data_IF_628353758633
#
_entry.id   IF_628353758633
#
_cell.length_a   1.000
_cell.length_b   1.000
_cell.length_c   1.000
_cell.angle_alpha   90.00
_cell.angle_beta   90.00
_cell.angle_gamma   90.00
#
_symmetry.space_group_name_H-M   'P 1'
#
loop_
_entity.id
_entity.type
_entity.pdbx_description
1 polymer ?
#
# COMPACT_ATOMS: atom_id res chain seq x y z
N UNK A 1 -61.57 30.75 20.97
CA UNK A 1 -60.98 31.08 19.52
C UNK A 1 -59.67 31.23 19.47
N UNK A 2 -58.86 30.86 18.69
CA UNK A 2 -57.61 31.27 18.96
C UNK A 2 -57.46 30.99 17.03
N UNK A 3 -56.79 32.62 17.19
CA UNK A 3 -56.48 32.95 15.77
C UNK A 3 -55.15 32.63 15.00
N UNK A 4 -55.20 31.96 13.91
CA UNK A 4 -54.18 31.27 13.33
C UNK A 4 -53.03 32.18 13.07
N UNK A 5 -51.82 32.01 13.61
CA UNK A 5 -50.89 32.85 12.30
C UNK A 5 -50.18 32.12 11.37
N UNK A 6 -50.30 32.68 10.32
CA UNK A 6 -50.09 32.47 9.11
C UNK A 6 -48.06 32.94 9.02
N UNK A 7 -47.17 31.99 9.11
CA UNK A 7 -45.84 32.11 8.90
C UNK A 7 -45.13 32.30 7.03
N UNK A 8 -44.98 33.86 7.13
CA UNK A 8 -44.67 33.68 5.99
C UNK A 8 -43.19 33.33 5.59
N UNK A 9 -42.85 32.16 4.87
CA UNK A 9 -41.44 31.94 4.68
C UNK A 9 -40.61 32.76 3.12
N UNK A 10 -39.85 33.88 3.91
CA UNK A 10 -39.16 34.84 2.43
C UNK A 10 -38.44 33.54 2.20
N UNK A 11 -38.18 33.05 1.08
CA UNK A 11 -37.12 32.19 -0.06
C UNK A 11 -36.08 33.71 -0.76
N UNK A 12 -35.22 33.63 0.06
CA UNK A 12 -33.45 34.47 -0.19
C UNK A 12 -33.00 33.97 -1.22
N UNK A 13 -33.27 34.22 -2.78
CA UNK A 13 -32.58 33.11 -3.82
C UNK A 13 -31.35 34.10 -3.71
N UNK A 14 -30.30 33.62 -3.69
CA UNK A 14 -28.93 33.42 -3.54
C UNK A 14 -28.53 33.97 -5.17
N UNK A 15 -28.14 34.60 -5.85
CA UNK A 15 -27.65 34.68 -7.08
C UNK A 15 -26.57 34.16 -7.44
N UNK A 16 -26.22 32.99 -8.06
CA UNK A 16 -25.11 32.37 -7.75
C UNK A 16 -24.03 32.50 -8.88
N UNK A 17 -23.22 33.82 -9.05
CA UNK A 17 -22.05 34.71 -9.92
C UNK A 17 -21.83 33.09 -11.17
N UNK A 18 -22.01 32.31 -11.96
CA UNK A 18 -21.64 31.68 -12.86
C UNK A 18 -19.73 32.26 -13.26
N UNK A 19 -18.70 32.77 -12.35
CA UNK A 19 -17.70 32.90 -12.76
C UNK A 19 -17.07 31.72 -14.09
N UNK A 20 -17.43 32.39 -15.34
CA UNK A 20 -16.57 31.55 -16.36
C UNK A 20 -15.11 32.02 -16.63
N UNK A 21 -14.62 30.95 -15.99
CA UNK A 21 -12.77 30.50 -16.11
C UNK A 21 -12.95 30.70 -17.36
N UNK A 22 -12.61 31.72 -18.73
CA UNK A 22 -11.99 31.61 -19.60
C UNK A 22 -10.45 30.95 -19.49
N UNK A 23 -9.97 29.74 -19.60
CA UNK A 23 -8.80 29.44 -19.95
C UNK A 23 -8.41 29.44 -20.83
N UNK A 24 -7.19 30.77 -21.37
CA UNK A 24 -6.89 31.25 -21.95
C UNK A 24 -5.44 30.18 -22.30
N UNK A 25 -6.19 29.75 -23.71
CA UNK A 25 -4.61 28.88 -24.46
C UNK A 25 -3.09 29.62 -24.65
N UNK A 26 -2.08 29.30 -24.04
CA UNK A 26 -0.94 29.65 -24.35
C UNK A 26 -0.03 30.45 -23.16
N UNK A 27 -0.85 29.54 -21.89
CA UNK A 27 0.29 30.56 -20.69
C UNK A 27 1.23 28.93 -20.00
N UNK A 28 1.03 28.08 -20.95
CA UNK A 28 1.45 26.35 -20.38
C UNK A 28 3.17 26.65 -20.68
N UNK A 29 3.43 27.66 -21.97
CA UNK A 29 4.76 27.17 -21.62
C UNK A 29 6.36 28.23 -21.36
N UNK A 30 5.84 29.27 -20.67
CA UNK A 30 7.03 29.90 -19.84
C UNK A 30 7.36 29.08 -18.23
N UNK A 31 6.84 28.21 -18.21
CA UNK A 31 7.17 28.20 -16.50
C UNK A 31 8.84 27.69 -16.45
N UNK A 32 9.50 28.25 -15.42
CA UNK A 32 10.84 27.92 -16.13
C UNK A 32 11.29 26.53 -15.70
N UNK A 33 12.08 25.79 -16.12
CA UNK A 33 12.72 24.32 -16.13
C UNK A 33 13.03 23.46 -14.89
N UNK A 34 13.47 24.42 -13.68
CA UNK A 34 13.13 24.24 -12.58
C UNK A 34 12.08 23.61 -11.84
N UNK A 35 11.22 24.44 -12.35
CA UNK A 35 9.50 24.27 -11.70
C UNK A 35 8.85 23.29 -12.11
N UNK A 36 9.22 22.59 -13.16
CA UNK A 36 8.91 21.68 -14.03
C UNK A 36 9.50 20.26 -13.35
N UNK A 37 10.60 20.41 -12.84
CA UNK A 37 11.58 18.94 -12.17
C UNK A 37 10.83 18.41 -10.86
N UNK A 38 9.99 19.39 -9.82
CA UNK A 38 9.77 18.88 -9.00
C UNK A 38 8.22 18.58 -8.93
N UNK A 39 7.69 18.51 -9.91
CA UNK A 39 6.54 17.88 -9.89
C UNK A 39 6.10 16.67 -10.79
N UNK A 40 7.35 16.31 -11.11
CA UNK A 40 7.59 14.43 -11.61
C UNK A 40 8.10 13.66 -10.57
N UNK A 41 8.17 14.13 -9.54
CA UNK A 41 9.09 13.32 -8.43
C UNK A 41 8.40 12.89 -7.35
N UNK A 42 6.71 12.86 -7.21
CA UNK A 42 5.96 12.16 -6.55
C UNK A 42 5.99 10.46 -6.74
N UNK A 43 7.37 9.84 -6.87
CA UNK A 43 7.45 8.75 -6.44
C UNK A 43 6.80 8.18 -5.09
N UNK A 44 5.74 7.89 -5.34
CA UNK A 44 5.48 6.93 -4.36
C UNK A 44 5.75 6.26 -3.28
N UNK A 45 6.32 6.42 -2.19
CA UNK A 45 7.38 5.80 -1.61
C UNK A 45 7.45 4.47 -1.69
N UNK A 46 8.26 3.22 -1.82
CA UNK A 46 8.45 2.04 -1.70
C UNK A 46 7.87 1.68 0.00
N UNK A 47 7.30 0.34 -0.12
CA UNK A 47 7.27 -0.21 1.32
C UNK A 47 8.22 -1.26 1.25
N UNK A 48 9.25 -0.81 1.99
CA UNK A 48 10.21 -2.32 2.73
C UNK A 48 10.36 -2.73 3.89
N UNK A 49 10.09 -3.94 3.99
CA UNK A 49 9.63 -4.66 5.32
C UNK A 49 10.03 -5.45 5.50
N UNK A 50 10.98 -6.04 6.80
CA UNK A 50 11.16 -7.41 7.36
C UNK A 50 9.93 -7.74 8.25
N UNK A 51 9.64 -8.99 8.34
CA UNK A 51 8.47 -9.37 9.58
C UNK A 51 9.54 -11.10 9.80
N UNK A 52 9.29 -11.03 11.17
CA UNK A 52 10.00 -12.13 12.02
C UNK A 52 8.55 -12.95 12.14
N UNK A 53 8.43 -14.19 12.42
CA UNK A 53 7.39 -15.09 12.63
C UNK A 53 8.06 -16.10 13.24
N UNK A 54 7.87 -16.30 14.79
CA UNK A 54 8.17 -17.52 15.31
C UNK A 54 6.95 -18.53 15.62
N UNK A 55 6.95 -19.61 14.73
CA UNK A 55 6.11 -20.39 14.59
C UNK A 55 6.21 -21.60 15.52
N UNK A 56 4.92 -22.73 15.86
CA UNK A 56 5.56 -23.50 16.52
C UNK A 56 6.06 -24.80 15.89
N UNK A 57 7.21 -25.49 16.55
CA UNK A 57 7.75 -26.34 15.67
C UNK A 57 6.85 -27.73 14.94
N UNK A 58 5.91 -27.91 15.31
CA UNK A 58 4.83 -29.10 15.20
C UNK A 58 3.81 -28.37 13.97
N UNK A 59 3.78 -27.32 13.98
CA UNK A 59 2.62 -26.80 12.87
C UNK A 59 3.69 -26.10 11.53
N UNK A 60 5.22 -26.84 11.73
CA UNK A 60 5.94 -25.80 10.45
C UNK A 60 5.70 -26.43 8.95
N UNK A 61 5.63 -27.71 9.06
CA UNK A 61 5.60 -28.39 7.96
C UNK A 61 3.80 -27.56 7.47
N UNK A 62 2.57 -27.53 7.88
CA UNK A 62 1.80 -27.33 7.91
C UNK A 62 1.85 -25.67 6.82
N UNK A 63 2.50 -24.61 7.96
CA UNK A 63 2.79 -23.27 7.37
C UNK A 63 3.80 -23.27 6.07
N UNK A 64 4.31 -24.14 6.02
CA UNK A 64 5.25 -24.55 4.73
C UNK A 64 4.92 -24.71 3.40
N UNK A 65 3.66 -25.73 3.86
CA UNK A 65 2.88 -26.70 2.65
C UNK A 65 1.83 -25.12 2.52
N UNK A 66 0.97 -24.51 3.05
CA UNK A 66 0.30 -23.55 2.72
C UNK A 66 1.45 -21.83 2.23
N UNK A 67 2.85 -22.03 1.98
CA UNK A 67 3.50 -20.62 2.03
C UNK A 67 3.71 -21.74 0.55
N UNK A 68 4.22 -22.61 0.04
CA UNK A 68 4.28 -23.10 -1.13
C UNK A 68 2.73 -22.70 -2.16
N UNK A 69 2.23 -22.41 -2.32
CA UNK A 69 0.74 -22.11 -2.27
C UNK A 69 0.49 -20.27 -2.60
N UNK A 70 0.79 -20.07 -1.60
CA UNK A 70 0.97 -18.87 -1.50
C UNK A 70 1.78 -17.85 -2.44
N UNK A 71 2.94 -18.48 -2.70
CA UNK A 71 3.66 -17.49 -2.90
C UNK A 71 4.10 -16.80 -4.28
N UNK A 72 3.37 -17.73 -5.60
CA UNK A 72 3.56 -18.32 -6.46
C UNK A 72 2.45 -16.59 -6.90
N UNK A 73 1.08 -16.83 -6.17
CA UNK A 73 0.20 -15.88 -6.31
C UNK A 73 1.03 -14.04 -6.14
N UNK A 74 1.51 -14.40 -4.95
CA UNK A 74 2.00 -13.01 -4.12
C UNK A 74 2.78 -12.24 -4.84
N UNK A 75 4.01 -13.04 -5.84
CA UNK A 75 5.18 -12.85 -7.16
C UNK A 75 4.31 -12.68 -8.69
N UNK A 76 3.30 -13.04 -8.15
CA UNK A 76 2.56 -12.75 -9.56
C UNK A 76 1.84 -10.90 -9.20
N UNK A 77 1.03 -10.24 -8.28
CA UNK A 77 0.92 -9.50 -7.99
C UNK A 77 1.71 -8.10 -8.92
N UNK A 78 0.89 -7.18 -9.46
CA UNK A 78 1.63 -6.40 -10.36
C UNK A 78 2.29 -5.22 -9.67
N UNK A 79 2.04 -4.93 -8.32
CA UNK A 79 2.60 -4.15 -7.10
C UNK A 79 3.86 -4.62 -6.18
N UNK A 80 3.90 -6.06 -6.16
CA UNK A 80 5.25 -6.84 -5.52
C UNK A 80 6.58 -6.56 -6.32
N UNK A 81 7.25 -6.14 -5.88
CA UNK A 81 8.71 -5.83 -6.51
C UNK A 81 9.55 -7.27 -6.04
N UNK A 82 9.51 -7.43 -4.64
CA UNK A 82 10.27 -8.80 -3.85
C UNK A 82 9.20 -9.44 -3.07
N UNK A 83 9.86 -10.71 -3.18
CA UNK A 83 8.38 -11.67 -1.91
C UNK A 83 9.20 -12.43 -1.34
N UNK A 84 10.48 -12.67 -0.19
CA UNK A 84 10.75 -13.86 0.05
C UNK A 84 10.27 -14.17 1.23
N UNK A 85 10.10 -15.27 1.28
CA UNK A 85 10.09 -15.94 2.53
C UNK A 85 11.17 -17.03 2.88
N UNK A 86 11.85 -17.16 3.87
CA UNK A 86 12.91 -17.78 4.01
C UNK A 86 12.51 -18.20 6.07
N UNK A 87 13.88 -18.75 6.35
CA UNK A 87 13.97 -19.23 8.07
C UNK A 87 15.11 -18.43 8.37
N UNK A 88 15.26 -18.52 9.61
CA UNK A 88 16.74 -18.23 10.37
C UNK A 88 17.34 -19.40 10.85
N UNK A 89 18.44 -19.07 10.15
CA UNK A 89 19.34 -20.44 10.09
C UNK A 89 20.04 -21.27 11.70
N UNK A 90 19.81 -20.08 12.34
CA UNK A 90 20.10 -20.34 14.17
C UNK A 90 18.66 -20.96 14.44
N UNK A 91 17.14 -20.37 14.06
CA UNK A 91 16.55 -21.03 14.79
C UNK A 91 15.55 -21.31 13.61
N UNK A 92 15.30 -22.39 12.81
CA UNK A 92 14.59 -22.73 11.18
C UNK A 92 13.04 -22.53 11.83
N UNK A 93 12.58 -22.68 13.21
CA UNK A 93 11.31 -22.44 13.32
C UNK A 93 10.65 -20.41 13.37
N UNK A 94 11.49 -19.95 13.71
CA UNK A 94 11.13 -18.83 13.03
C UNK A 94 11.60 -17.85 11.08
N UNK A 95 10.39 -17.83 11.01
CA UNK A 95 10.53 -16.98 9.57
C UNK A 95 10.64 -16.03 9.25
N UNK A 96 10.85 -15.71 8.00
CA UNK A 96 11.33 -14.23 7.91
C UNK A 96 11.17 -13.85 6.48
N UNK A 97 10.08 -12.98 6.32
CA UNK A 97 9.59 -12.65 5.23
C UNK A 97 10.53 -10.91 5.14
N UNK A 98 10.49 -10.88 3.63
CA UNK A 98 11.35 -9.93 3.08
C UNK A 98 10.41 -9.48 2.59
N UNK A 99 9.77 -8.10 1.63
CA UNK A 99 8.80 -7.53 1.45
C UNK A 99 9.35 -6.31 0.66
N UNK A 100 9.11 -5.83 -0.72
CA UNK A 100 8.92 -4.78 -1.38
C UNK A 100 7.85 -4.33 -1.97
N UNK A 101 7.67 -3.41 -1.87
CA UNK A 101 5.84 -3.18 -2.73
C UNK A 101 6.25 -1.80 -3.10
N UNK A 102 5.82 -1.63 -4.24
CA UNK A 102 5.96 -0.11 -4.99
C UNK A 102 5.84 1.04 -4.15
N UNK A 103 4.63 0.56 -3.57
CA UNK A 103 3.90 1.82 -2.97
C UNK A 103 2.81 1.22 -1.88
N UNK A 104 2.47 2.15 -1.09
CA UNK A 104 1.62 1.30 0.38
C UNK A 104 0.17 1.40 -0.10
N UNK A 105 -0.61 2.07 -1.77
CA UNK A 105 -1.79 1.10 -2.47
C UNK A 105 -1.11 -0.26 -2.79
N UNK A 106 0.18 -0.57 -3.04
CA UNK A 106 0.27 -2.11 -3.40
C UNK A 106 0.56 -3.22 -2.26
N UNK A 107 0.66 -2.35 -1.35
CA UNK A 107 0.63 -3.06 0.16
C UNK A 107 -1.12 -3.77 0.63
N UNK A 108 -1.61 -2.28 0.61
CA UNK A 108 -2.62 -2.29 0.83
C UNK A 108 -3.87 -3.43 -0.19
N UNK A 109 -3.83 -3.52 -1.38
CA UNK A 109 -4.26 -4.37 -2.10
C UNK A 109 -3.59 -5.90 -2.23
N UNK A 110 -2.23 -5.81 -1.73
CA UNK A 110 -2.43 -7.45 -1.32
C UNK A 110 -2.68 -7.89 0.04
N UNK A 111 -2.81 -7.10 0.68
CA UNK A 111 -3.57 -7.21 1.98
C UNK A 111 -4.94 -7.75 1.94
N UNK A 112 -5.63 -7.36 1.11
CA UNK A 112 -7.21 -7.39 0.76
C UNK A 112 -7.06 -8.82 -0.28
N UNK A 113 -6.39 -9.82 -0.60
CA UNK A 113 -6.35 -10.52 -1.29
C UNK A 113 -6.90 -11.79 -0.55
N UNK A 114 -7.76 -12.54 -0.71
CA UNK A 114 -8.60 -13.30 -0.13
C UNK A 114 -6.84 -14.93 0.13
N UNK A 115 -6.31 -14.92 -0.65
CA UNK A 115 -4.87 -16.27 -0.75
C UNK A 115 -4.46 -15.57 0.61
N UNK A 116 -3.82 -14.22 0.78
CA UNK A 116 -3.19 -13.43 1.31
C UNK A 116 -3.68 -13.83 3.37
N UNK A 117 -5.51 -13.20 3.34
CA UNK A 117 -6.12 -13.14 4.55
C UNK A 117 -6.01 -14.72 4.87
N UNK A 118 -6.51 -15.87 4.21
CA UNK A 118 -5.74 -17.40 3.97
C UNK A 118 -4.42 -17.36 4.79
N UNK A 119 -3.71 -17.45 3.95
CA UNK A 119 -2.12 -17.31 4.29
C UNK A 119 -1.92 -16.60 6.05
N UNK A 120 -2.43 -15.83 6.44
CA UNK A 120 -1.92 -14.90 7.60
C UNK A 120 -2.92 -15.68 8.64
N UNK A 121 -4.10 -15.86 8.04
CA UNK A 121 -4.80 -17.06 9.21
C UNK A 121 -4.16 -18.53 9.36
N UNK A 122 -3.58 -18.95 8.77
CA UNK A 122 -3.05 -20.18 8.54
C UNK A 122 -1.55 -19.37 9.58
N UNK A 123 -1.11 -18.69 9.39
CA UNK A 123 0.47 -18.20 9.88
C UNK A 123 0.38 -18.05 11.37
N UNK A 124 -0.66 -16.94 11.74
CA UNK A 124 -1.24 -16.65 12.63
C UNK A 124 -1.76 -17.91 13.56
N UNK A 125 -2.54 -19.14 13.48
CA UNK A 125 -2.61 -19.95 14.43
C UNK A 125 -1.72 -20.78 14.57
N UNK A 126 -0.65 -20.86 13.72
CA UNK A 126 0.89 -21.83 14.04
C UNK A 126 2.00 -20.82 14.73
N UNK A 127 1.43 -19.62 15.01
CA UNK A 127 2.58 -18.61 15.59
C UNK A 127 2.33 -19.47 17.23
N UNK A 128 4.17 -18.76 17.59
CA UNK A 128 4.83 -19.29 19.17
C UNK A 128 4.87 -17.85 19.93
N UNK A 129 4.73 -16.91 19.58
CA UNK A 129 4.65 -15.90 19.99
C UNK A 129 4.57 -14.47 18.74
N UNK A 130 4.52 -12.83 19.11
CA UNK A 130 4.37 -12.18 18.58
C UNK A 130 5.24 -11.86 17.35
N UNK A 131 4.58 -11.15 16.24
CA UNK A 131 5.64 -10.91 14.65
C UNK A 131 6.01 -9.94 15.46
N UNK A 132 7.33 -9.67 14.81
CA UNK A 132 8.42 -8.60 14.98
C UNK A 132 8.14 -8.22 13.60
N UNK A 133 8.10 -6.52 12.75
CA UNK A 133 7.74 -5.81 12.07
C UNK A 133 8.76 -4.74 12.20
N UNK A 134 9.59 -5.09 10.90
CA UNK A 134 10.61 -3.97 10.94
C UNK A 134 10.71 -2.85 9.66
N UNK A 135 9.88 -1.56 9.33
CA UNK A 135 10.35 -0.61 8.71
C UNK A 135 11.30 -0.45 7.89
N UNK A 136 11.93 -0.56 6.57
CA UNK A 136 13.02 -0.39 6.08
C UNK A 136 12.61 0.69 5.05
N UNK A 137 14.41 1.80 4.99
CA UNK A 137 14.30 2.45 3.65
C UNK A 137 15.40 2.55 3.24
N UNK A 138 14.86 2.48 1.77
CA UNK A 138 16.37 2.60 0.97
C UNK A 138 17.08 3.64 1.31
N UNK A 139 18.40 3.13 1.10
CA UNK A 139 19.20 4.48 1.63
C UNK A 139 20.40 5.10 0.57
N UNK A 140 20.42 4.16 -0.65
CA UNK A 140 20.79 4.25 -2.01
C UNK A 140 19.71 3.80 -2.97
N UNK A 141 19.59 4.80 -3.87
CA UNK A 141 18.82 4.43 -5.42
C UNK A 141 19.60 3.43 -6.16
N UNK A 142 19.12 2.57 -6.09
CA UNK A 142 19.69 1.50 -7.44
C UNK A 142 19.88 2.03 -8.57
N UNK A 143 20.90 2.26 -9.29
CA UNK A 143 20.95 2.50 -10.26
C UNK A 143 20.18 1.09 -11.20
N UNK A 144 19.32 1.95 -11.96
CA UNK A 144 18.89 0.86 -12.85
C UNK A 144 19.49 0.41 -13.92
N UNK A 145 19.62 -1.20 -14.05
CA UNK A 145 20.66 -1.61 -14.49
C UNK A 145 20.23 -1.50 -16.34
N UNK A 146 20.81 -0.51 -17.01
CA UNK A 146 20.07 -0.57 -18.33
C UNK A 146 20.84 -1.73 -19.16
N UNK A 147 19.21 -1.60 -19.81
CA UNK A 147 19.11 -3.11 -20.61
C UNK A 147 20.22 -3.18 -22.01
N UNK A 148 21.18 -4.19 -22.01
CA UNK A 148 22.08 -3.98 -23.03
C UNK A 148 21.60 -4.54 -24.37
#
# INVERSE_FOLDING_TARGET
MKPTGIMTVTVLIAASALALYTVRPGQAENRPASERKEHSNMTNPKVIMLIEAKIQPQRRAEVIDAARQYLPLVRAEPGVEAFYLTARQDDPNTLVFYEIYRSQAAQDFHLEQDFTKKFLATLKSAQAGDRVRTNLVEVAEQAQAQPK
#
